data_IF_291673095852
#
_entry.id   IF_291673095852
#
_cell.length_a   1.000
_cell.length_b   1.000
_cell.length_c   1.000
_cell.angle_alpha   90.00
_cell.angle_beta   90.00
_cell.angle_gamma   90.00
#
_symmetry.space_group_name_H-M   'P 1'
#
loop_
_entity.id
_entity.type
_entity.pdbx_description
1 polymer ?
#
# COMPACT_ATOMS: atom_id res chain seq x y z
N UNK A 1 0.40 9.99 -16.77
CA UNK A 1 0.71 9.91 -15.41
C UNK A 1 1.56 8.93 -15.39
N UNK A 2 2.58 9.20 -14.77
CA UNK A 2 4.02 7.59 -14.89
C UNK A 2 3.75 7.08 -13.08
N UNK A 3 3.10 6.09 -13.60
CA UNK A 3 2.88 4.96 -12.27
C UNK A 3 3.97 4.17 -12.23
N UNK A 4 4.65 4.13 -10.55
CA UNK A 4 5.81 3.38 -10.44
C UNK A 4 6.03 2.78 -9.33
N UNK A 5 6.67 1.46 -8.87
CA UNK A 5 6.56 0.74 -7.85
C UNK A 5 7.40 1.12 -6.86
N UNK A 6 7.24 1.32 -5.69
CA UNK A 6 7.83 1.42 -3.75
C UNK A 6 8.23 0.41 -3.76
N UNK A 7 9.23 -0.39 -3.20
CA UNK A 7 9.45 -1.47 -2.48
C UNK A 7 9.39 -1.34 -1.09
N UNK A 8 8.60 -1.71 -0.20
CA UNK A 8 8.62 -1.92 1.14
C UNK A 8 8.71 -3.39 1.88
N UNK A 9 9.84 -3.47 2.67
CA UNK A 9 9.93 -5.01 3.44
C UNK A 9 9.35 -5.97 1.73
N UNK A 10 9.74 -5.74 0.74
CA UNK A 10 9.73 -6.15 -0.68
C UNK A 10 8.23 -7.07 -0.82
N UNK A 11 7.49 -6.24 -0.17
CA UNK A 11 6.25 -5.43 -1.50
C UNK A 11 6.01 -4.34 -1.99
N UNK A 12 5.51 -4.62 -3.25
CA UNK A 12 5.31 -3.11 -4.33
C UNK A 12 3.98 -2.53 -3.29
N UNK A 13 4.47 -1.53 -3.56
CA UNK A 13 3.31 -0.08 -3.03
C UNK A 13 3.32 0.51 -4.63
N UNK A 14 1.92 0.61 -5.17
CA UNK A 14 1.80 1.50 -6.43
C UNK A 14 1.93 3.21 -5.72
N UNK A 15 2.59 3.79 -6.49
CA UNK A 15 3.34 4.87 -6.82
C UNK A 15 2.82 5.99 -7.91
N UNK A 16 2.53 7.08 -7.67
CA UNK A 16 2.95 8.17 -8.67
C UNK A 16 3.74 9.60 -8.37
N UNK A 17 4.15 10.30 -9.02
CA UNK A 17 4.51 11.47 -8.89
C UNK A 17 3.48 12.06 -9.52
N UNK A 18 3.08 13.31 -8.85
CA UNK A 18 2.16 13.78 -9.16
C UNK A 18 2.12 15.51 -8.83
N UNK A 19 2.50 16.17 -9.25
CA UNK A 19 2.68 17.68 -8.87
C UNK A 19 3.89 18.37 -8.16
N UNK A 20 5.24 17.27 -8.26
CA UNK A 20 6.29 17.15 -7.16
C UNK A 20 5.60 16.64 -5.95
N UNK A 21 4.54 16.07 -5.79
CA UNK A 21 4.15 14.99 -4.87
C UNK A 21 4.30 13.77 -4.95
N UNK A 22 4.12 12.91 -3.82
CA UNK A 22 4.27 11.84 -3.77
C UNK A 22 2.95 10.87 -3.41
N UNK A 23 2.40 10.42 -4.42
CA UNK A 23 0.96 9.71 -4.26
C UNK A 23 1.18 8.35 -3.99
N UNK A 24 0.44 7.71 -2.73
CA UNK A 24 0.83 6.26 -2.63
C UNK A 24 -0.88 5.55 -2.72
N UNK A 25 -0.78 4.39 -2.95
CA UNK A 25 -2.30 3.17 -3.16
C UNK A 25 -2.04 3.11 -1.75
N UNK A 26 -3.14 3.60 -0.71
CA UNK A 26 -3.63 3.17 0.58
C UNK A 26 -3.77 2.05 0.59
N UNK A 27 -4.58 0.90 -0.06
CA UNK A 27 -4.78 0.00 -0.29
C UNK A 27 -3.12 -1.11 0.18
N UNK A 28 -2.05 -0.90 -0.84
CA UNK A 28 -0.66 -1.15 -0.80
C UNK A 28 -0.56 -0.77 0.30
N UNK A 29 -0.32 0.18 1.20
CA UNK A 29 0.32 0.72 2.42
C UNK A 29 -0.49 -0.46 3.32
N UNK A 30 -1.67 -0.27 2.99
CA UNK A 30 -2.45 -1.16 4.80
C UNK A 30 -1.91 -2.70 4.42
N UNK A 31 -2.05 -3.29 3.00
CA UNK A 31 -1.43 -5.10 2.88
C UNK A 31 0.40 -4.73 3.06
N UNK A 32 0.94 -4.23 3.16
CA UNK A 32 2.31 -3.80 3.24
C UNK A 32 2.56 -3.76 4.74
N UNK A 33 1.85 -3.32 5.88
CA UNK A 33 1.65 -2.83 6.93
C UNK A 33 1.19 -3.77 8.20
N UNK A 34 0.07 -4.11 7.19
CA UNK A 34 -0.54 -5.06 8.54
C UNK A 34 0.11 -6.61 7.98
N UNK A 35 0.70 -6.81 6.57
CA UNK A 35 0.81 -8.23 6.07
C UNK A 35 -0.68 -8.89 6.24
N UNK A 36 -1.69 -8.40 6.28
CA UNK A 36 -2.97 -8.77 6.14
C UNK A 36 -3.38 -8.59 4.34
N UNK A 37 -4.07 -9.42 4.14
CA UNK A 37 -4.33 -9.67 2.54
C UNK A 37 -5.69 -8.89 2.88
N UNK A 38 -6.34 -8.86 4.23
CA UNK A 38 -7.62 -8.18 3.81
C UNK A 38 -8.30 -7.31 4.81
N UNK A 39 -7.78 -6.15 4.32
CA UNK A 39 -7.70 -4.65 5.16
C UNK A 39 -9.26 -4.49 5.64
N UNK A 40 -10.11 -5.17 5.67
CA UNK A 40 -11.37 -5.27 6.45
C UNK A 40 -11.50 -6.45 7.66
N UNK A 41 -10.67 -7.30 8.07
CA UNK A 41 -10.70 -8.36 8.86
C UNK A 41 -10.07 -7.98 10.25
N UNK A 42 -10.93 -6.76 10.87
CA UNK A 42 -10.63 -6.15 12.64
C UNK A 42 -11.16 -7.02 13.08
N UNK A 43 -11.72 -8.12 13.07
CA UNK A 43 -12.56 -8.99 13.80
C UNK A 43 -12.75 -10.45 14.20
N UNK A 44 -11.84 -11.48 14.66
CA UNK A 44 -11.88 -12.72 14.94
C UNK A 44 -10.95 -12.59 16.43
N UNK A 45 -11.11 -11.96 17.46
CA UNK A 45 -10.43 -12.42 18.91
C UNK A 45 -11.70 -14.03 18.66
N UNK A 46 -10.80 -15.00 18.92
CA UNK A 46 -11.93 -16.29 19.50
C UNK A 46 -11.48 -16.40 20.93
#
# INVERSE_FOLDING_TARGET
>A
METSIAVFRGKGIRKTIHNNEWWFSIADVVEALTDSTDPRQYNAIT
#
